data_IF_571844476519
#
_entry.id   IF_571844476519
#
_cell.length_a   1.000
_cell.length_b   1.000
_cell.length_c   1.000
_cell.angle_alpha   90.00
_cell.angle_beta   90.00
_cell.angle_gamma   90.00
#
_symmetry.space_group_name_H-M   'P 1'
#
loop_
_entity.id
_entity.type
_entity.pdbx_description
1 polymer ?
#
# COMPACT_ATOMS: atom_id res chain seq x y z
N UNK A 1 -36.16 -5.88 23.31
CA UNK A 1 -34.69 -5.89 23.25
C UNK A 1 -33.87 -6.64 24.13
N UNK A 2 -33.11 -7.32 23.34
CA UNK A 2 -31.66 -8.02 24.29
C UNK A 2 -31.17 -7.18 25.17
N UNK A 3 -31.13 -6.80 26.59
CA UNK A 3 -29.92 -6.10 27.00
C UNK A 3 -28.66 -6.24 26.51
N UNK A 4 -27.38 -4.99 25.90
CA UNK A 4 -26.80 -4.88 25.06
C UNK A 4 -25.74 -5.20 26.64
N UNK A 5 -24.80 -6.03 26.37
CA UNK A 5 -23.56 -6.38 27.53
C UNK A 5 -22.69 -5.21 26.86
N UNK A 6 -22.07 -4.45 27.03
CA UNK A 6 -21.32 -3.48 26.41
C UNK A 6 -19.88 -3.64 27.00
N UNK A 7 -19.64 -4.98 27.24
CA UNK A 7 -18.14 -5.14 27.64
C UNK A 7 -17.73 -6.97 26.90
N UNK A 8 -19.01 -7.37 26.09
CA UNK A 8 -18.95 -8.62 25.39
C UNK A 8 -17.99 -8.03 23.84
N UNK A 9 -17.42 -8.94 23.53
CA UNK A 9 -16.99 -8.39 22.25
C UNK A 9 -17.90 -8.50 20.93
N UNK A 10 -17.99 -8.07 19.86
CA UNK A 10 -19.02 -7.59 18.90
C UNK A 10 -18.83 -9.19 18.68
N UNK A 11 -19.99 -10.14 18.15
CA UNK A 11 -20.03 -11.28 17.33
C UNK A 11 -19.43 -11.31 16.17
N UNK A 12 -19.32 -10.21 15.43
CA UNK A 12 -18.77 -10.36 14.11
C UNK A 12 -17.21 -10.63 13.97
N UNK A 13 -16.60 -10.29 15.26
CA UNK A 13 -15.02 -10.78 15.59
C UNK A 13 -15.14 -12.56 15.06
N UNK A 14 -15.77 -13.06 15.23
CA UNK A 14 -15.98 -14.76 15.55
C UNK A 14 -16.10 -14.84 13.61
N UNK A 15 -16.62 -14.08 12.88
CA UNK A 15 -16.68 -14.18 11.28
C UNK A 15 -14.95 -14.35 11.13
N UNK A 16 -14.34 -13.25 11.80
CA UNK A 16 -12.89 -12.73 11.53
C UNK A 16 -12.25 -13.85 12.17
N UNK A 17 -12.39 -14.63 13.13
CA UNK A 17 -11.79 -15.65 13.45
C UNK A 17 -10.76 -14.97 14.80
N UNK A 18 -11.31 -14.00 15.19
CA UNK A 18 -10.96 -13.35 16.51
C UNK A 18 -11.49 -14.43 17.91
N UNK A 19 -10.17 -14.45 18.68
CA UNK A 19 -10.11 -15.79 19.59
C UNK A 19 -10.43 -14.80 21.03
N UNK A 20 -9.89 -13.79 21.23
CA UNK A 20 -9.47 -13.56 22.17
C UNK A 20 -9.20 -11.43 22.20
N UNK A 21 -9.22 -11.19 22.98
CA UNK A 21 -8.80 -9.50 22.77
C UNK A 21 -7.83 -8.78 22.64
N UNK A 22 -6.62 -10.01 23.13
CA UNK A 22 -5.28 -10.14 22.69
C UNK A 22 -5.28 -10.18 21.45
N UNK A 23 -6.02 -11.56 20.78
CA UNK A 23 -5.62 -11.71 19.02
C UNK A 23 -6.47 -10.25 18.30
N UNK A 24 -7.44 -9.82 18.81
CA UNK A 24 -7.78 -9.05 18.30
C UNK A 24 -6.79 -7.78 17.94
N UNK A 25 -6.08 -7.59 19.72
CA UNK A 25 -5.08 -6.19 19.48
C UNK A 25 -4.24 -6.51 18.30
N UNK A 26 -3.27 -7.84 18.25
CA UNK A 26 -2.56 -8.20 17.30
C UNK A 26 -2.59 -7.89 15.87
N UNK A 27 -4.00 -8.34 15.37
CA UNK A 27 -4.39 -8.22 14.16
C UNK A 27 -4.99 -7.21 13.58
N UNK A 28 -5.65 -6.41 14.72
CA UNK A 28 -6.56 -4.94 14.22
C UNK A 28 -6.21 -4.04 14.73
N UNK A 29 -5.65 -3.95 15.86
CA UNK A 29 -5.22 -3.16 16.42
C UNK A 29 -4.06 -2.05 15.98
N UNK A 30 -4.42 -0.96 14.89
CA UNK A 30 -3.04 -0.21 14.59
C UNK A 30 -2.86 0.55 15.09
N UNK A 31 -1.72 0.78 15.50
CA UNK A 31 -0.64 2.32 15.99
C UNK A 31 -0.34 3.54 15.59
N UNK A 32 0.01 4.11 15.79
CA UNK A 32 0.27 5.55 15.21
C UNK A 32 1.96 5.62 15.04
N UNK A 33 2.22 5.32 14.05
CA UNK A 33 3.38 5.50 14.04
C UNK A 33 3.98 6.57 12.77
N UNK A 34 4.97 7.39 13.77
CA UNK A 34 4.60 8.79 13.30
C UNK A 34 6.67 9.18 13.63
N UNK A 35 7.31 9.30 12.44
CA UNK A 35 8.50 10.56 12.17
C UNK A 35 8.69 11.35 13.06
N UNK A 36 9.16 11.99 13.77
CA UNK A 36 9.93 12.81 14.39
C UNK A 36 9.82 14.25 14.41
N UNK A 37 9.60 14.64 13.25
CA UNK A 37 9.05 15.70 12.51
C UNK A 37 7.49 15.83 12.37
N UNK A 38 6.73 15.11 13.13
CA UNK A 38 5.37 14.99 13.22
C UNK A 38 5.35 15.96 14.03
N UNK A 39 4.30 16.88 14.49
CA UNK A 39 4.26 17.49 15.50
C UNK A 39 3.10 16.70 16.75
N UNK A 40 3.65 16.70 18.27
CA UNK A 40 3.29 16.31 18.83
C UNK A 40 1.55 16.42 19.46
N UNK A 41 1.24 17.20 18.62
CA UNK A 41 -0.72 17.64 18.94
C UNK A 41 -1.14 16.40 18.16
N UNK A 42 -0.27 16.43 17.03
CA UNK A 42 -1.24 15.54 16.03
C UNK A 42 -1.00 13.68 16.09
N UNK A 43 0.49 13.74 17.20
CA UNK A 43 0.36 12.18 17.47
C UNK A 43 -0.48 11.99 18.63
N UNK A 44 -0.91 13.31 19.54
CA UNK A 44 -1.57 13.17 20.79
C UNK A 44 -2.91 13.19 19.91
N UNK A 45 -3.58 13.17 19.22
CA UNK A 45 -5.03 13.75 18.90
C UNK A 45 -5.03 12.22 17.81
N UNK A 46 -4.03 11.29 17.10
CA UNK A 46 -3.96 10.07 16.87
C UNK A 46 -4.40 8.64 17.85
N UNK A 47 -3.95 9.10 19.13
CA UNK A 47 -4.26 8.26 20.20
C UNK A 47 -5.79 8.29 20.41
N UNK A 48 -6.62 9.48 19.64
CA UNK A 48 -8.15 8.86 20.14
C UNK A 48 -8.39 7.89 18.98
N UNK A 49 -8.03 8.03 17.59
CA UNK A 49 -7.95 6.81 16.96
C UNK A 49 -7.59 5.68 17.73
N UNK A 50 -6.32 5.01 17.85
CA UNK A 50 -6.12 4.11 18.43
C UNK A 50 -7.35 3.54 19.44
N UNK A 51 -7.88 4.28 20.28
CA UNK A 51 -8.71 3.82 21.53
C UNK A 51 -9.49 3.72 20.74
N UNK A 52 -10.58 4.35 19.67
CA UNK A 52 -11.84 4.12 18.78
C UNK A 52 -11.41 2.39 18.45
N UNK A 53 -10.46 2.53 17.57
CA UNK A 53 -9.95 0.88 17.12
C UNK A 53 -10.12 -0.10 18.15
N UNK A 54 -9.43 -0.04 19.34
CA UNK A 54 -9.11 -0.44 20.30
C UNK A 54 -10.82 -0.92 20.95
N UNK A 55 -11.56 0.00 21.05
CA UNK A 55 -13.35 0.01 21.71
C UNK A 55 -14.04 -0.82 20.43
N UNK A 56 -13.67 -0.71 19.09
CA UNK A 56 -14.29 -1.22 18.24
C UNK A 56 -13.91 -3.17 18.27
N UNK A 57 -13.32 -3.56 19.28
CA UNK A 57 -13.83 -4.65 19.80
C UNK A 57 -14.93 -5.33 20.60
N UNK A 58 -15.38 -4.54 21.02
CA UNK A 58 -16.57 -4.21 21.75
C UNK A 58 -17.97 -3.77 21.01
N UNK A 59 -17.55 -2.97 19.96
CA UNK A 59 -18.40 -2.35 19.32
C UNK A 59 -18.40 -2.15 17.68
N UNK A 60 -18.31 -3.01 16.90
CA UNK A 60 -17.44 -3.12 15.59
C UNK A 60 -18.38 -1.51 15.09
N UNK A 61 -19.18 -0.80 14.79
CA UNK A 61 -18.88 0.53 14.19
C UNK A 61 -17.81 1.67 14.22
N UNK A 62 -17.36 0.96 15.34
CA UNK A 62 -16.42 2.30 15.87
C UNK A 62 -15.35 1.96 15.09
N UNK A 63 -14.93 1.19 13.94
CA UNK A 63 -13.90 1.26 13.07
C UNK A 63 -14.68 2.43 12.46
N UNK A 64 -15.68 2.41 12.14
CA UNK A 64 -15.24 3.48 10.68
C UNK A 64 -15.84 5.22 11.84
N UNK A 65 -16.01 5.08 12.82
CA UNK A 65 -15.46 6.31 13.85
C UNK A 65 -14.22 6.43 13.97
N UNK A 66 -13.52 5.50 13.77
CA UNK A 66 -12.10 5.62 13.83
C UNK A 66 -11.46 6.28 12.99
N UNK A 67 -11.86 5.56 11.78
CA UNK A 67 -11.26 6.20 9.93
C UNK A 67 -11.75 7.74 10.29
N UNK A 68 -13.14 7.91 10.44
CA UNK A 68 -13.48 9.55 10.34
C UNK A 68 -12.67 10.02 11.16
N UNK A 69 -12.46 10.01 12.29
CA UNK A 69 -11.43 10.90 13.26
C UNK A 69 -10.00 10.64 12.82
N UNK A 70 -9.56 9.39 11.85
CA UNK A 70 -8.08 9.67 11.03
C UNK A 70 -8.10 10.72 10.13
N UNK A 71 -9.20 10.76 9.20
CA UNK A 71 -9.38 11.71 8.45
C UNK A 71 -9.44 13.20 8.08
N UNK A 72 -10.27 13.53 9.56
CA UNK A 72 -10.49 14.74 10.50
C UNK A 72 -8.44 15.16 10.72
N UNK A 73 -7.94 14.38 11.60
CA UNK A 73 -6.71 14.34 11.39
C UNK A 73 -5.29 14.72 10.66
N UNK A 74 -5.90 14.26 9.00
CA UNK A 74 -5.00 14.35 8.22
C UNK A 74 -5.36 16.10 7.98
N UNK A 75 -6.84 16.75 7.84
CA UNK A 75 -7.09 17.78 7.54
C UNK A 75 -6.31 19.18 8.29
N UNK A 76 -6.56 18.45 9.75
CA UNK A 76 -5.58 19.46 10.57
C UNK A 76 -4.45 19.76 10.85
N UNK A 77 -3.35 18.11 9.97
CA UNK A 77 -2.34 18.26 9.94
C UNK A 77 -2.34 19.70 8.92
N UNK A 78 -2.87 19.29 7.63
CA UNK A 78 -2.62 20.03 6.33
C UNK A 78 -2.45 21.68 6.65
N UNK A 79 -3.61 21.80 7.83
CA UNK A 79 -3.82 23.39 8.79
C UNK A 79 -2.76 23.52 9.29
N UNK A 80 -2.02 23.02 9.70
CA UNK A 80 -1.07 22.85 10.95
C UNK A 80 0.48 23.09 10.03
N UNK A 81 0.52 22.60 9.32
CA UNK A 81 1.38 22.75 8.05
C UNK A 81 1.58 23.97 7.57
N UNK A 82 0.34 24.51 6.91
CA UNK A 82 0.44 26.02 6.44
C UNK A 82 0.56 26.75 7.86
N UNK A 83 0.13 26.71 8.90
CA UNK A 83 0.80 27.69 9.99
C UNK A 83 2.22 27.41 10.41
N UNK A 84 2.94 26.50 10.96
CA UNK A 84 3.71 25.97 10.52
C UNK A 84 4.44 27.05 9.39
N UNK A 85 4.40 26.95 8.44
CA UNK A 85 5.18 27.70 6.97
C UNK A 85 4.62 29.51 6.63
N UNK A 86 4.16 29.89 8.04
CA UNK A 86 3.21 31.30 8.16
C UNK A 86 2.29 31.41 6.70
N UNK A 87 1.83 30.59 6.02
CA UNK A 87 1.14 30.59 5.21
C UNK A 87 -0.39 30.30 6.02
N UNK A 88 -0.85 30.39 7.05
CA UNK A 88 -2.24 30.11 7.39
C UNK A 88 -3.08 31.91 7.32
N UNK A 89 -4.37 31.41 6.90
CA UNK A 89 -5.02 32.89 6.28
C UNK A 89 -6.56 32.48 7.55
N UNK A 90 -6.65 34.07 7.42
CA UNK A 90 -7.95 34.17 8.49
C UNK A 90 -9.41 33.23 7.74
N UNK A 91 -10.36 33.20 8.61
CA UNK A 91 -11.55 33.01 8.15
C UNK A 91 -11.48 31.42 7.56
N UNK A 92 -12.63 31.18 7.00
CA UNK A 92 -12.92 29.88 6.43
C UNK A 92 -12.06 29.53 4.97
N UNK A 93 -11.90 28.33 4.88
CA UNK A 93 -11.34 27.54 3.90
C UNK A 93 -11.54 26.50 3.76
N UNK A 94 -11.42 25.60 2.51
CA UNK A 94 -11.83 24.68 1.90
C UNK A 94 -10.68 23.68 2.08
N UNK A 95 -10.38 22.59 2.19
CA UNK A 95 -8.84 21.53 2.13
C UNK A 95 -8.81 21.49 0.77
N UNK A 96 -9.58 21.58 -0.45
CA UNK A 96 -8.86 21.47 -1.35
C UNK A 96 -7.97 22.96 -1.54
N UNK A 97 -8.22 24.03 -1.28
CA UNK A 97 -7.71 25.37 -1.50
C UNK A 97 -6.26 25.17 -0.52
N UNK A 98 -6.45 24.37 0.36
CA UNK A 98 -5.43 24.45 1.82
C UNK A 98 -4.54 23.47 0.78
N UNK A 99 -4.54 22.27 0.49
CA UNK A 99 -3.81 21.69 -0.35
C UNK A 99 -3.12 21.69 -1.59
N UNK A 100 -3.90 23.02 -2.27
CA UNK A 100 -3.18 23.65 -3.32
C UNK A 100 -1.79 24.75 -3.17
N UNK A 101 -2.53 24.86 -1.99
CA UNK A 101 -1.18 25.95 -1.23
C UNK A 101 0.51 25.34 -0.76
N UNK A 102 0.10 23.61 -0.75
CA UNK A 102 1.33 22.84 0.01
C UNK A 102 1.79 22.16 -1.35
N UNK A 103 1.16 22.54 -2.66
CA UNK A 103 1.52 21.82 -4.06
C UNK A 103 2.69 22.30 -4.23
N UNK A 104 3.52 23.41 -4.30
CA UNK A 104 4.53 23.77 -4.51
C UNK A 104 6.00 23.40 -3.71
N UNK A 105 5.46 22.69 -2.68
CA UNK A 105 6.59 21.77 -1.38
C UNK A 105 6.34 20.29 -1.97
N UNK A 106 5.91 19.89 -2.91
CA UNK A 106 5.51 18.26 -3.30
C UNK A 106 5.82 17.79 -4.50
N UNK A 107 5.77 16.70 -4.80
CA UNK A 107 5.46 16.25 -6.42
C UNK A 107 4.14 16.58 -6.73
N UNK A 108 3.60 16.54 -8.11
CA UNK A 108 2.30 16.06 -8.56
C UNK A 108 1.62 14.95 -8.14
N UNK A 109 2.79 13.62 -8.20
CA UNK A 109 1.79 12.51 -8.07
C UNK A 109 1.77 12.28 -6.56
N UNK A 110 2.27 12.60 -5.44
CA UNK A 110 2.04 13.19 -3.87
C UNK A 110 0.80 14.13 -3.61
N UNK A 111 0.96 15.24 -4.31
CA UNK A 111 -0.48 16.09 -4.48
C UNK A 111 -1.47 15.20 -4.82
N UNK A 112 -1.54 14.95 -5.93
CA UNK A 112 -2.39 13.75 -6.04
C UNK A 112 -3.14 13.03 -5.35
N UNK A 113 -2.09 12.01 -4.51
CA UNK A 113 -2.34 11.43 -3.24
C UNK A 113 -3.15 12.11 -2.37
N UNK A 114 -2.78 13.58 -2.04
CA UNK A 114 -3.60 13.93 -1.07
C UNK A 114 -4.77 14.63 -1.41
N UNK A 115 -5.10 14.37 -2.56
CA UNK A 115 -6.56 14.64 -3.25
C UNK A 115 -7.24 13.40 -3.02
N UNK A 116 -6.75 12.57 -3.49
CA UNK A 116 -7.55 11.21 -2.93
C UNK A 116 -8.15 11.09 -1.64
N UNK A 117 -6.98 11.41 -0.58
CA UNK A 117 -7.45 11.31 0.99
C UNK A 117 -8.53 12.35 1.44
N UNK A 118 -8.74 13.53 0.55
CA UNK A 118 -9.45 14.79 1.09
C UNK A 118 -10.57 13.79 0.29
N UNK A 119 -10.90 13.24 -0.87
CA UNK A 119 -12.15 12.71 -1.21
C UNK A 119 -12.73 11.50 -0.53
N UNK A 120 -11.86 10.93 0.22
CA UNK A 120 -12.45 9.66 1.36
C UNK A 120 -12.65 10.91 2.77
N UNK A 121 -12.41 11.78 2.93
CA UNK A 121 -12.31 12.54 3.79
C UNK A 121 -14.38 13.10 3.61
N UNK A 122 -14.50 13.42 2.59
CA UNK A 122 -15.70 13.73 2.31
C UNK A 122 -16.52 12.92 1.86
N UNK A 123 -16.48 12.13 1.57
CA UNK A 123 -17.21 10.71 1.53
C UNK A 123 -17.99 9.99 2.97
N UNK A 124 -17.01 10.10 3.80
CA UNK A 124 -16.89 9.66 5.44
C UNK A 124 -17.75 10.99 6.17
N UNK A 125 -17.42 12.52 5.94
CA UNK A 125 -18.23 13.37 6.22
C UNK A 125 -19.81 13.42 5.92
N UNK A 126 -19.84 12.71 4.70
CA UNK A 126 -21.44 12.62 3.99
C UNK A 126 -21.86 11.32 3.68
N UNK A 127 -21.51 10.51 4.93
CA UNK A 127 -21.91 9.12 5.05
C UNK A 127 -23.13 9.19 5.42
N UNK A 128 -24.35 8.10 4.15
CA UNK A 128 -25.97 7.36 4.77
C UNK A 128 -25.92 6.87 6.03
N UNK A 129 -26.88 7.36 7.04
CA UNK A 129 -26.87 6.41 8.22
C UNK A 129 -27.30 5.04 8.24
N UNK A 130 -26.67 4.17 8.70
CA UNK A 130 -26.80 3.01 8.87
C UNK A 130 -25.85 2.08 7.89
N UNK A 131 -24.94 2.49 6.72
CA UNK A 131 -23.81 2.47 5.85
C UNK A 131 -22.84 1.47 7.05
N UNK A 132 -22.03 0.93 6.79
CA UNK A 132 -20.98 -0.20 7.33
C UNK A 132 -19.68 -0.19 6.04
N UNK A 133 -18.35 0.13 6.56
CA UNK A 133 -17.26 -0.36 6.08
C UNK A 133 -16.20 -1.62 6.56
N UNK A 134 -16.34 -1.07 7.74
CA UNK A 134 -15.46 -1.80 8.53
C UNK A 134 -14.11 -2.24 8.83
N UNK A 135 -14.20 -3.85 8.50
CA UNK A 135 -12.75 -4.45 8.40
C UNK A 135 -12.13 -3.77 6.88
N UNK A 136 -12.71 -3.38 5.94
CA UNK A 136 -12.32 -3.31 4.50
C UNK A 136 -10.95 -1.92 4.84
N UNK A 137 -11.59 -1.15 5.64
CA UNK A 137 -11.02 0.27 6.46
C UNK A 137 -9.04 0.22 6.88
N UNK A 138 -8.86 -1.05 7.34
CA UNK A 138 -7.86 -1.55 7.39
C UNK A 138 -6.58 -0.81 6.65
N UNK A 139 -6.70 -0.90 5.49
CA UNK A 139 -4.87 -0.60 4.61
C UNK A 139 -5.65 0.72 4.15
N UNK A 140 -6.85 1.18 4.55
CA UNK A 140 -7.23 2.85 4.41
C UNK A 140 -6.48 3.32 5.18
N UNK A 141 -6.89 2.97 7.23
CA UNK A 141 -5.64 3.54 8.05
C UNK A 141 -4.47 3.87 7.97
N UNK A 142 -3.28 2.74 7.26
CA UNK A 142 -2.00 2.88 7.02
C UNK A 142 -1.90 3.73 6.11
N UNK A 143 -2.83 3.76 5.30
CA UNK A 143 -2.59 4.66 3.99
C UNK A 143 -2.77 6.29 4.44
N UNK A 144 -3.80 6.52 5.08
CA UNK A 144 -3.93 7.52 5.18
C UNK A 144 -2.90 8.05 6.77
N UNK A 145 -2.86 7.20 8.14
CA UNK A 145 -1.28 7.95 7.85
C UNK A 145 -0.20 8.17 7.90
N UNK A 146 0.09 7.22 6.44
CA UNK A 146 1.27 7.48 5.65
C UNK A 146 1.09 8.88 5.03
N UNK A 147 -0.20 9.27 4.80
CA UNK A 147 -0.27 10.71 4.29
C UNK A 147 -0.23 11.73 5.54
N UNK A 148 -0.39 11.82 6.79
CA UNK A 148 -0.16 12.66 8.00
C UNK A 148 1.26 12.68 7.85
N UNK A 149 2.08 11.64 7.94
CA UNK A 149 3.35 11.50 7.93
C UNK A 149 3.68 12.62 6.48
N UNK A 150 3.45 12.16 5.39
CA UNK A 150 3.99 13.04 4.35
C UNK A 150 3.72 14.43 4.46
N UNK A 151 3.06 15.30 4.89
CA UNK A 151 2.35 16.22 5.32
C UNK A 151 3.76 16.98 5.76
N UNK A 152 4.33 16.27 6.56
CA UNK A 152 5.54 16.87 7.70
C UNK A 152 6.53 16.32 7.39
N UNK A 153 6.79 15.41 5.93
CA UNK A 153 8.32 15.78 5.28
C UNK A 153 9.27 17.26 5.13
N UNK A 154 10.12 16.52 5.11
CA UNK A 154 11.14 18.18 3.85
C UNK A 154 10.91 17.99 2.33
N UNK A 155 10.54 19.09 1.50
CA UNK A 155 10.76 18.69 0.23
C UNK A 155 12.08 18.31 -0.24
N UNK A 156 13.28 18.31 0.04
CA UNK A 156 13.87 17.61 0.24
C UNK A 156 14.12 15.77 -0.01
N UNK A 157 13.19 15.49 1.41
CA UNK A 157 13.45 14.23 1.45
C UNK A 157 12.28 13.43 0.41
N UNK A 158 11.28 14.42 -0.17
CA UNK A 158 10.32 13.66 -0.77
C UNK A 158 11.05 13.92 -2.50
N UNK A 159 11.56 15.11 -2.87
CA UNK A 159 12.72 15.13 -3.67
C UNK A 159 13.54 13.57 -3.96
N UNK A 160 14.29 13.08 -2.55
CA UNK A 160 14.93 12.32 -3.16
C UNK A 160 14.47 10.94 -2.74
N UNK A 161 13.45 10.51 -2.18
CA UNK A 161 12.68 9.60 -2.03
C UNK A 161 12.30 8.86 -3.76
N UNK A 162 11.36 10.17 -4.23
CA UNK A 162 10.97 10.18 -5.68
C UNK A 162 12.18 9.97 -7.01
N UNK A 163 13.24 10.85 -6.71
CA UNK A 163 14.59 10.54 -7.45
C UNK A 163 15.16 9.33 -7.73
N UNK A 164 15.22 8.39 -6.55
CA UNK A 164 15.49 7.37 -5.97
C UNK A 164 14.34 6.40 -6.61
N UNK A 165 13.28 6.04 -6.84
CA UNK A 165 12.26 5.63 -7.78
C UNK A 165 12.05 5.45 -9.22
N UNK A 166 12.47 7.03 -9.53
CA UNK A 166 12.52 6.96 -11.19
C UNK A 166 13.63 6.73 -11.33
N UNK A 167 15.13 6.44 -11.01
CA UNK A 167 16.01 5.60 -11.12
C UNK A 167 15.97 4.45 -11.31
N UNK A 168 15.34 4.20 -10.27
CA UNK A 168 15.01 2.12 -10.27
C UNK A 168 14.38 2.13 -11.46
N UNK A 169 13.05 2.96 -11.67
CA UNK A 169 12.76 2.59 -12.69
C UNK A 169 13.20 2.44 -14.16
N UNK A 170 13.74 3.25 -14.49
CA UNK A 170 14.53 3.82 -15.84
C UNK A 170 15.98 2.78 -15.51
N UNK A 171 16.55 2.22 -14.67
CA UNK A 171 17.71 1.06 -14.43
C UNK A 171 16.72 -0.11 -14.88
N UNK A 172 15.42 -0.74 -14.49
CA UNK A 172 14.92 -1.78 -14.50
C UNK A 172 13.74 -2.02 -15.82
N UNK A 173 13.68 -0.52 -16.65
CA UNK A 173 12.66 -0.82 -18.08
C UNK A 173 12.97 -1.96 -18.78
N UNK A 174 13.91 -2.67 -19.04
CA UNK A 174 14.32 -4.13 -19.35
C UNK A 174 13.93 -5.37 -19.01
N UNK A 175 13.61 -5.04 -17.14
CA UNK A 175 12.85 -6.14 -16.59
C UNK A 175 11.37 -6.05 -16.75
N UNK A 176 10.75 -5.00 -17.10
CA UNK A 176 8.88 -4.98 -17.04
C UNK A 176 8.36 -5.82 -17.79
N UNK A 177 9.04 -6.52 -18.90
CA UNK A 177 7.75 -7.31 -19.88
C UNK A 177 9.50 -8.58 -20.30
N UNK A 178 9.57 -9.78 -20.30
CA UNK A 178 10.35 -10.69 -20.59
C UNK A 178 10.43 -11.93 -20.55
N UNK A 179 11.25 -12.70 -20.04
CA UNK A 179 11.21 -14.07 -19.79
C UNK A 179 12.84 -14.20 -19.05
N UNK A 180 12.37 -14.48 -17.31
CA UNK A 180 13.17 -14.50 -16.40
C UNK A 180 12.92 -15.63 -15.31
N UNK A 181 14.45 -16.16 -14.99
CA UNK A 181 14.34 -16.92 -13.99
C UNK A 181 14.65 -16.21 -12.24
N UNK A 182 13.87 -16.33 -11.99
CA UNK A 182 13.98 -15.76 -9.88
C UNK A 182 14.43 -16.77 -9.01
N UNK A 183 15.72 -17.09 -8.78
CA UNK A 183 16.46 -17.50 -7.64
C UNK A 183 15.85 -17.03 -6.39
N UNK A 184 15.10 -17.82 -5.45
CA UNK A 184 14.58 -17.52 -4.37
C UNK A 184 14.54 -18.59 -3.45
N UNK A 185 14.99 -18.85 -2.04
CA UNK A 185 14.49 -19.82 -1.08
C UNK A 185 14.58 -21.26 -1.63
N UNK A 186 15.69 -21.92 -2.40
CA UNK A 186 16.07 -22.58 -2.94
C UNK A 186 15.19 -22.93 -4.13
N UNK A 187 14.49 -22.43 -4.53
CA UNK A 187 12.83 -22.57 -5.99
C UNK A 187 13.75 -21.30 -6.84
N UNK A 188 13.45 -21.89 -8.39
CA UNK A 188 13.75 -21.26 -9.65
C UNK A 188 12.32 -21.08 -9.45
N UNK A 189 11.95 -19.74 -10.12
CA UNK A 189 10.54 -19.10 -10.10
C UNK A 189 10.09 -18.54 -11.21
N UNK A 190 9.96 -18.72 -12.56
CA UNK A 190 9.90 -18.37 -14.09
C UNK A 190 8.55 -17.28 -14.15
N UNK A 191 9.11 -16.03 -14.50
CA UNK A 191 8.71 -15.01 -14.22
C UNK A 191 8.63 -13.97 -15.70
N UNK A 192 7.42 -13.70 -16.25
CA UNK A 192 7.21 -12.79 -16.91
C UNK A 192 7.80 -11.19 -17.33
N UNK A 193 8.15 -10.61 -15.93
CA UNK A 193 8.23 -9.03 -15.68
C UNK A 193 8.23 -8.97 -13.79
N UNK A 194 9.44 -7.77 -13.90
CA UNK A 194 9.53 -7.41 -12.16
C UNK A 194 9.42 -5.84 -12.58
N UNK A 195 9.17 -4.92 -11.51
CA UNK A 195 9.16 -3.86 -11.38
C UNK A 195 9.10 -2.91 -9.66
N UNK A 196 9.79 -2.11 -9.52
CA UNK A 196 9.96 -1.19 -8.71
C UNK A 196 8.76 -0.61 -8.45
N UNK A 197 8.23 -0.54 -7.22
CA UNK A 197 6.76 0.26 -6.87
C UNK A 197 6.54 1.21 -6.17
N UNK A 198 7.69 1.31 -4.86
CA UNK A 198 8.05 2.54 -3.79
C UNK A 198 9.52 2.09 -3.35
N UNK A 199 10.43 2.96 -2.91
CA UNK A 199 11.42 2.86 -2.04
C UNK A 199 11.02 3.76 -0.51
N UNK A 200 11.93 3.54 0.33
CA UNK A 200 11.91 3.85 0.95
C UNK A 200 12.41 5.07 1.55
N UNK A 201 12.21 5.84 3.05
CA UNK A 201 12.23 7.34 3.24
C UNK A 201 13.55 7.29 4.60
N UNK A 202 13.17 6.51 5.93
CA UNK A 202 13.50 6.80 6.99
C UNK A 202 13.76 5.28 7.20
N UNK A 203 13.33 4.96 8.03
CA UNK A 203 13.65 3.40 8.58
C UNK A 203 13.94 2.46 7.51
N UNK A 204 13.20 2.58 6.15
CA UNK A 204 13.28 1.90 5.02
C UNK A 204 14.60 2.55 4.52
N UNK A 205 14.96 3.06 4.56
CA UNK A 205 15.93 3.71 3.76
C UNK A 205 17.09 2.72 2.96
N UNK A 206 17.45 3.02 1.53
CA UNK A 206 18.10 1.84 1.08
C UNK A 206 17.19 0.67 0.61
N UNK A 207 16.10 0.80 1.38
CA UNK A 207 14.91 -0.59 0.46
C UNK A 207 13.90 -0.35 -0.26
N UNK A 208 13.57 -1.22 -0.65
CA UNK A 208 12.61 -1.07 -2.18
C UNK A 208 11.34 -2.01 -2.08
N UNK A 209 10.41 -1.69 -2.73
CA UNK A 209 9.10 -2.75 -2.94
C UNK A 209 9.03 -3.27 -4.05
N UNK A 210 9.34 -4.17 -4.61
CA UNK A 210 9.27 -4.78 -5.83
C UNK A 210 8.19 -5.63 -6.16
N UNK A 211 7.63 -5.91 -7.38
CA UNK A 211 6.59 -7.03 -7.40
C UNK A 211 7.34 -7.41 -8.70
N UNK A 212 6.91 -9.04 -8.89
CA UNK A 212 7.70 -9.71 -9.59
C UNK A 212 6.26 -10.72 -10.13
N UNK A 213 6.09 -10.88 -11.58
CA UNK A 213 5.41 -11.13 -12.29
C UNK A 213 5.53 -12.90 -12.67
N UNK A 214 4.72 -13.66 -11.99
CA UNK A 214 5.02 -15.23 -12.26
C UNK A 214 4.02 -15.69 -13.63
N UNK A 215 4.91 -16.61 -14.37
CA UNK A 215 4.23 -17.50 -15.63
C UNK A 215 3.19 -18.07 -14.67
N UNK A 216 2.14 -18.62 -15.58
CA UNK A 216 0.89 -19.21 -14.95
C UNK A 216 1.53 -20.53 -15.23
N UNK A 217 2.27 -21.56 -15.81
CA UNK A 217 3.32 -22.46 -15.93
C UNK A 217 2.38 -23.44 -17.00
N UNK A 218 1.92 -24.83 -16.15
CA UNK A 218 1.00 -25.82 -16.47
C UNK A 218 -0.54 -25.34 -16.18
N UNK A 219 -0.80 -24.49 -15.66
CA UNK A 219 -2.25 -24.05 -15.10
C UNK A 219 -3.12 -23.14 -16.20
N UNK A 220 -4.07 -24.04 -16.36
CA UNK A 220 -5.22 -23.19 -17.59
C UNK A 220 -5.82 -22.38 -16.50
N UNK A 221 -5.92 -21.19 -17.81
CA UNK A 221 -6.66 -20.03 -16.88
C UNK A 221 -8.32 -19.95 -17.24
N UNK A 222 -8.75 -19.88 -17.04
CA UNK A 222 -10.37 -19.96 -17.10
C UNK A 222 -10.86 -18.67 -16.45
N UNK A 223 -10.83 -18.23 -15.17
CA UNK A 223 -10.92 -16.93 -14.64
C UNK A 223 -9.83 -16.22 -13.97
N UNK A 224 -10.07 -14.92 -13.93
CA UNK A 224 -8.55 -14.07 -12.94
C UNK A 224 -8.13 -14.48 -12.35
N UNK A 225 -8.53 -15.53 -11.07
CA UNK A 225 -8.14 -16.30 -10.05
C UNK A 225 -7.44 -17.56 -10.44
N UNK A 226 -7.62 -17.64 -11.39
CA UNK A 226 -6.00 -18.96 -12.01
C UNK A 226 -4.85 -18.24 -12.25
N UNK A 227 -5.32 -16.95 -12.45
CA UNK A 227 -3.64 -16.11 -12.78
C UNK A 227 -2.49 -16.26 -11.47
N UNK A 228 -1.31 -16.48 -11.66
CA UNK A 228 -0.55 -16.58 -10.41
C UNK A 228 -0.40 -15.45 -10.08
N UNK A 229 -0.50 -15.78 -7.95
CA UNK A 229 -0.31 -14.62 -7.24
C UNK A 229 1.07 -13.85 -7.30
N UNK A 230 1.00 -12.52 -7.67
CA UNK A 230 2.11 -12.09 -7.53
C UNK A 230 3.13 -12.30 -6.89
N UNK A 231 4.51 -12.40 -6.97
CA UNK A 231 5.72 -12.30 -5.61
C UNK A 231 6.17 -10.88 -5.12
N UNK A 232 5.26 -10.04 -4.25
CA UNK A 232 5.84 -8.95 -3.75
C UNK A 232 7.07 -8.95 -2.93
N UNK A 233 8.44 -8.48 -2.99
CA UNK A 233 9.17 -8.20 -1.84
C UNK A 233 9.63 -7.11 -1.90
N UNK A 234 10.18 -7.25 -0.62
CA UNK A 234 10.87 -5.38 0.30
C UNK A 234 12.70 -6.18 -0.02
N UNK A 235 13.12 -5.26 -0.73
CA UNK A 235 14.73 -5.78 -1.83
C UNK A 235 15.51 -4.53 -0.74
N UNK A 236 16.68 -4.82 -0.33
CA UNK A 236 18.14 -3.92 0.28
C UNK A 236 18.83 -4.51 -1.19
N UNK A 237 20.11 -3.06 -1.13
CA UNK A 237 21.22 -4.04 -2.29
C UNK A 237 20.82 -4.03 -3.44
N UNK A 238 19.94 -3.12 -3.72
CA UNK A 238 19.29 -3.59 -5.22
C UNK A 238 20.17 -3.24 -6.62
N UNK A 239 21.23 -4.33 -7.04
CA UNK A 239 22.05 -4.14 -8.01
C UNK A 239 21.15 -4.45 -9.36
N UNK A 240 21.28 -3.70 -10.57
CA UNK A 240 20.90 -3.97 -11.90
C UNK A 240 21.73 -3.97 -12.80
N UNK A 241 21.64 -4.95 -13.79
CA UNK A 241 22.58 -4.99 -15.18
C UNK A 241 21.77 -5.56 -16.25
N UNK A 242 22.27 -5.18 -17.37
CA UNK A 242 21.10 -6.05 -18.58
C UNK A 242 21.49 -7.21 -18.08
N UNK A 243 21.58 -7.79 -17.71
CA UNK A 243 21.22 -9.54 -17.44
C UNK A 243 20.12 -9.96 -16.26
N UNK A 244 19.77 -9.00 -15.77
CA UNK A 244 18.78 -8.94 -14.22
C UNK A 244 18.76 -8.19 -13.49
N UNK A 245 19.10 -8.88 -12.23
CA UNK A 245 18.99 -8.29 -10.89
C UNK A 245 19.47 -9.00 -9.76
N UNK A 246 20.20 -8.52 -9.03
CA UNK A 246 20.51 -9.19 -7.63
C UNK A 246 20.37 -8.26 -6.03
N UNK A 247 19.75 -8.69 -5.76
CA UNK A 247 18.77 -8.04 -4.49
C UNK A 247 19.02 -8.74 -3.32
N UNK A 248 19.08 -8.12 -1.91
CA UNK A 248 18.49 -8.99 -0.79
C UNK A 248 16.90 -8.60 -0.55
N UNK A 249 16.31 -9.76 -0.13
CA UNK A 249 14.80 -9.78 0.71
C UNK A 249 15.14 -9.51 2.13
N UNK A 250 14.45 -8.19 2.49
CA UNK A 250 14.63 -6.96 3.00
C UNK A 250 14.24 -7.91 4.44
N UNK A 251 12.95 -9.24 4.46
CA UNK A 251 12.23 -9.71 5.71
C UNK A 251 13.29 -11.58 5.98
N UNK A 252 13.62 -11.63 4.88
CA UNK A 252 14.31 -13.08 5.28
C UNK A 252 15.70 -12.78 4.86
N UNK A 253 16.35 -12.03 4.08
CA UNK A 253 17.79 -11.84 4.02
C UNK A 253 18.33 -12.67 3.21
N UNK A 254 17.39 -13.76 2.83
CA UNK A 254 18.11 -14.15 1.43
C UNK A 254 18.66 -13.38 0.44
N UNK A 255 19.70 -13.73 -0.43
CA UNK A 255 19.88 -13.58 -1.80
C UNK A 255 18.43 -13.58 -2.44
N UNK A 256 18.47 -12.62 -3.63
CA UNK A 256 17.94 -13.25 -4.43
C UNK A 256 18.70 -12.70 -5.71
N UNK A 257 18.41 -13.92 -6.92
CA UNK A 257 18.45 -13.04 -8.39
C UNK A 257 17.64 -13.54 -9.53
N UNK A 258 17.50 -12.69 -10.17
CA UNK A 258 16.69 -12.61 -11.28
C UNK A 258 17.53 -12.42 -12.64
N UNK A 259 17.64 -13.70 -13.54
CA UNK A 259 18.44 -13.78 -14.75
C UNK A 259 17.72 -13.91 -16.07
N UNK A 260 17.77 -13.30 -16.98
CA UNK A 260 17.24 -13.53 -18.27
C UNK A 260 17.46 -15.14 -18.84
N UNK A 261 16.59 -15.86 -19.27
CA UNK A 261 17.20 -17.06 -19.50
C UNK A 261 16.55 -17.34 -20.94
N UNK A 262 17.43 -18.15 -21.97
CA UNK A 262 17.19 -18.37 -23.01
C UNK A 262 17.18 -20.22 -23.28
N UNK A 263 16.58 -20.50 -22.51
CA UNK A 263 17.05 -22.16 -21.81
C UNK A 263 15.12 -22.40 -22.65
N UNK A 264 15.40 -23.25 -23.45
CA UNK A 264 14.28 -23.62 -24.67
C UNK A 264 12.91 -24.51 -23.87
N UNK A 265 13.17 -25.17 -23.05
CA UNK A 265 11.87 -25.47 -21.97
C UNK A 265 11.19 -24.20 -21.19
N UNK A 266 12.13 -23.05 -20.82
CA UNK A 266 11.43 -21.86 -20.17
C UNK A 266 10.78 -21.10 -21.39
N UNK A 267 11.78 -20.88 -22.74
CA UNK A 267 10.86 -20.71 -24.14
C UNK A 267 9.46 -21.17 -24.23
N UNK A 268 9.95 -22.11 -24.24
CA UNK A 268 8.06 -23.30 -24.38
C UNK A 268 6.76 -22.53 -23.33
N UNK A 269 7.56 -22.56 -21.99
CA UNK A 269 6.30 -22.80 -20.72
C UNK A 269 6.36 -21.17 -21.20
N UNK A 270 6.92 -20.09 -21.48
CA UNK A 270 6.38 -18.70 -21.68
C UNK A 270 5.64 -18.64 -23.20
N UNK A 271 6.06 -19.48 -24.34
CA UNK A 271 4.60 -19.30 -25.07
C UNK A 271 3.75 -19.90 -24.98
N UNK A 272 3.92 -20.99 -24.53
CA UNK A 272 2.57 -21.71 -23.67
C UNK A 272 1.66 -20.85 -22.80
N UNK A 273 2.51 -19.54 -21.98
CA UNK A 273 1.72 -18.59 -20.80
C UNK A 273 1.18 -17.77 -21.95
N UNK A 274 2.11 -17.46 -23.18
CA UNK A 274 0.97 -16.26 -23.73
C UNK A 274 -0.07 -16.28 -24.62
N UNK A 275 0.18 -17.68 -24.97
CA UNK A 275 -0.84 -18.37 -26.14
C UNK A 275 -2.53 -18.86 -25.14
N UNK A 276 -2.03 -19.11 -23.90
CA UNK A 276 -3.36 -19.10 -23.23
C UNK A 276 -4.53 -18.10 -22.89
N UNK A 277 -2.88 -16.67 -22.79
CA UNK A 277 -4.11 -15.57 -22.34
C UNK A 277 -4.46 -15.07 -23.47
N UNK A 278 -3.68 -15.05 -24.80
CA UNK A 278 -4.31 -14.89 -26.16
C UNK A 278 -5.32 -15.64 -26.37
N UNK A 279 -5.78 -16.79 -25.58
CA UNK A 279 -7.27 -17.60 -25.77
C UNK A 279 -8.01 -17.09 -25.04
N UNK A 280 -7.88 -17.01 -23.51
CA UNK A 280 -8.93 -16.78 -22.68
C UNK A 280 -9.46 -15.22 -22.84
N UNK A 281 -8.28 -14.26 -23.36
CA UNK A 281 -9.21 -12.94 -23.70
C UNK A 281 -9.79 -12.86 -24.90
N UNK A 282 -9.91 -13.99 -26.09
CA UNK A 282 -11.04 -14.09 -26.77
C UNK A 282 -12.00 -14.38 -26.28
N UNK A 283 -12.19 -15.30 -25.29
CA UNK A 283 -13.67 -15.54 -24.49
C UNK A 283 -14.40 -14.97 -23.60
N UNK A 284 -13.11 -14.33 -22.66
CA UNK A 284 -13.61 -13.35 -21.56
C UNK A 284 -12.82 -12.52 -21.71
N UNK A 285 -13.23 -11.57 -22.48
CA UNK A 285 -12.65 -9.86 -22.61
C UNK A 285 -12.01 -9.10 -21.26
N UNK A 286 -11.41 -8.43 -21.55
CA UNK A 286 -10.20 -7.72 -20.26
C UNK A 286 -9.96 -8.43 -19.05
N UNK A 287 -10.23 -9.91 -19.14
CA UNK A 287 -9.58 -10.85 -18.22
C UNK A 287 -8.00 -10.58 -17.71
N UNK A 288 -7.17 -10.21 -18.48
CA UNK A 288 -5.46 -9.26 -18.34
C UNK A 288 -6.01 -8.18 -17.73
N UNK A 289 -7.23 -6.84 -18.22
CA UNK A 289 -7.25 -6.31 -17.20
C UNK A 289 -7.78 -6.33 -15.62
N UNK A 290 -8.72 -6.89 -15.77
CA UNK A 290 -9.21 -7.54 -14.67
C UNK A 290 -7.84 -8.23 -13.41
N UNK A 291 -7.25 -8.79 -13.89
CA UNK A 291 -5.90 -9.54 -13.67
C UNK A 291 -5.25 -8.27 -13.10
N UNK A 292 -4.71 -7.31 -13.92
CA UNK A 292 -3.76 -6.11 -13.54
C UNK A 292 -4.71 -5.28 -12.74
N UNK A 293 -5.93 -5.03 -12.26
CA UNK A 293 -6.55 -4.22 -11.66
C UNK A 293 -6.75 -5.34 -10.09
N UNK A 294 -6.75 -6.47 -9.82
CA UNK A 294 -6.58 -7.18 -8.83
C UNK A 294 -5.05 -6.78 -8.63
N UNK A 295 -3.92 -7.14 -9.27
CA UNK A 295 -2.81 -6.68 -8.88
C UNK A 295 -2.28 -5.50 -8.59
N UNK A 296 -2.65 -4.51 -9.14
CA UNK A 296 -3.16 -3.14 -8.24
C UNK A 296 -3.21 -3.17 -7.08
N UNK A 297 -4.61 -3.47 -7.08
CA UNK A 297 -4.85 -3.56 -5.62
C UNK A 297 -4.12 -3.87 -4.20
N UNK A 298 -3.50 -5.31 -4.35
CA UNK A 298 -2.72 -6.19 -3.90
C UNK A 298 -1.54 -5.19 -3.54
N UNK A 299 -0.81 -4.22 -4.96
CA UNK A 299 0.21 -3.63 -4.80
C UNK A 299 -0.27 -2.76 -4.00
N UNK A 300 -1.03 -2.04 -3.76
CA UNK A 300 -1.36 -0.79 -3.01
C UNK A 300 -1.48 -1.62 -1.69
N UNK A 301 -2.10 -2.07 -1.36
CA UNK A 301 -2.17 -2.92 -0.16
C UNK A 301 -0.34 -2.47 0.54
N UNK A 302 0.54 -3.08 -0.05
CA UNK A 302 2.20 -3.90 0.04
C UNK A 302 2.26 -2.40 0.09
N UNK A 303 2.42 -1.14 -0.92
CA UNK A 303 2.83 -0.41 -0.73
C UNK A 303 2.40 0.47 0.75
N UNK A 304 1.28 0.77 1.13
CA UNK A 304 0.75 1.11 2.13
C UNK A 304 1.52 0.16 3.51
N UNK A 305 1.86 -0.62 3.42
CA UNK A 305 2.20 -1.87 4.81
C UNK A 305 3.84 -1.72 5.02
N UNK A 306 4.74 -1.32 3.64
CA UNK A 306 5.73 -0.67 3.65
C UNK A 306 5.82 0.46 3.94
N UNK A 307 5.33 1.43 3.43
CA UNK A 307 5.26 2.97 3.92
C UNK A 307 5.03 3.13 5.73
N UNK A 308 3.85 1.96 6.33
CA UNK A 308 3.82 2.21 7.26
C UNK A 308 4.95 2.17 8.54
N UNK A 309 5.50 0.73 7.60
CA UNK A 309 6.78 0.14 8.70
C UNK A 309 8.05 1.19 8.38
N UNK A 310 8.09 1.93 7.28
CA UNK A 310 9.19 2.95 7.29
C UNK A 310 9.40 3.95 8.25
N UNK A 311 7.81 4.25 9.03
CA UNK A 311 8.09 5.36 10.40
C UNK A 311 8.39 4.68 11.76
#
# INVERSE_FOLDING_TARGET
MKEINYLEPDEIWKVFNVKSEHDFKEKYLLKGKFHSLVPKAIINDYKVVERLMYYSYFNYPLIDEAFSKSTRIFEASVTLKLEILGLKREGFESLNSKLTRLKILVSNDLFEQWKIAKKFRNDFAHREAGALMGITLMNAFKHNLNLINSIFLESSTILNKENNLKYMLQQSEHLVKGLFVLDYKNTKILLSGARPFSTGIINNLGKSLWVFIPITGNKIIQQVNDFPSSLILKLENVEINEKGLKAIDAETKEVIQLTITENAENVEKFNLHNNRIAEIEKISPDISLEYMSMLKHKTTKEIADFLYKDW
#
